data_IF_568635758156
#
_entry.id   IF_568635758156
#
_cell.length_a   1.000
_cell.length_b   1.000
_cell.length_c   1.000
_cell.angle_alpha   90.00
_cell.angle_beta   90.00
_cell.angle_gamma   90.00
#
_symmetry.space_group_name_H-M   'P 1'
#
loop_
_entity.id
_entity.type
_entity.pdbx_description
1 polymer ?
#
# COMPACT_ATOMS: atom_id res chain seq x y z
N UNK A 1 24.89 -25.48 26.44
CA UNK A 1 23.80 -23.84 26.00
C UNK A 1 24.00 -23.65 24.54
N UNK A 2 23.19 -24.24 23.67
CA UNK A 2 23.21 -23.71 21.99
C UNK A 2 22.69 -22.17 22.18
N UNK A 3 23.91 -21.26 21.25
CA UNK A 3 23.42 -19.87 21.26
C UNK A 3 22.27 -20.10 20.45
N UNK A 4 21.02 -18.86 20.91
CA UNK A 4 20.56 -18.64 19.81
C UNK A 4 20.28 -18.14 18.58
N UNK A 5 20.94 -19.24 17.93
CA UNK A 5 21.02 -18.71 16.25
C UNK A 5 19.94 -19.30 15.73
N UNK A 6 18.90 -18.21 15.26
CA UNK A 6 17.84 -18.38 14.47
C UNK A 6 17.21 -17.03 13.96
N UNK A 7 17.13 -16.24 14.69
CA UNK A 7 16.56 -14.87 14.31
C UNK A 7 17.53 -13.87 13.13
N UNK A 8 17.91 -14.31 12.03
CA UNK A 8 18.39 -13.94 11.21
C UNK A 8 17.58 -13.62 9.73
N UNK A 9 16.55 -13.68 9.23
CA UNK A 9 15.32 -13.64 8.20
C UNK A 9 15.31 -12.30 8.26
N UNK A 10 15.25 -11.66 6.59
CA UNK A 10 14.96 -10.44 6.81
C UNK A 10 13.41 -10.41 5.88
N UNK A 11 12.38 -10.97 6.70
CA UNK A 11 10.96 -10.76 5.75
C UNK A 11 9.66 -9.43 5.68
N UNK A 12 9.89 -8.42 4.47
CA UNK A 12 8.54 -8.05 5.05
C UNK A 12 7.07 -8.74 5.70
N UNK A 13 6.91 -8.38 6.87
CA UNK A 13 5.64 -8.71 7.33
C UNK A 13 4.72 -7.33 7.81
N UNK A 14 3.62 -7.56 8.24
CA UNK A 14 2.90 -6.50 8.95
C UNK A 14 2.93 -6.59 10.45
N UNK A 15 2.28 -5.68 11.06
CA UNK A 15 1.88 -5.27 12.70
C UNK A 15 0.82 -4.80 12.45
N UNK A 16 -0.17 -4.68 13.38
CA UNK A 16 -0.86 -3.12 14.13
C UNK A 16 0.14 -2.31 14.58
N UNK A 17 -0.11 -1.12 14.20
CA UNK A 17 0.85 -0.08 15.25
C UNK A 17 -0.37 1.04 15.56
N UNK A 18 0.09 0.54 17.08
CA UNK A 18 -1.54 1.09 17.55
C UNK A 18 -1.62 2.74 17.84
N UNK A 19 -0.25 3.68 17.31
CA UNK A 19 -0.09 4.72 17.55
C UNK A 19 -0.94 5.51 16.23
N UNK A 20 -0.74 4.79 15.13
CA UNK A 20 -1.25 5.20 13.97
C UNK A 20 -2.82 4.64 13.75
N UNK A 21 -3.08 3.61 14.49
CA UNK A 21 -4.22 2.85 14.16
C UNK A 21 -4.20 2.06 12.72
N UNK A 22 -2.98 1.63 12.39
CA UNK A 22 -2.87 1.08 10.89
C UNK A 22 -2.18 0.06 11.21
N UNK A 23 -2.40 -1.11 10.18
CA UNK A 23 -1.53 -2.21 9.38
C UNK A 23 -0.32 -1.87 9.04
N UNK A 24 0.99 -1.66 9.35
CA UNK A 24 1.82 -1.35 8.70
C UNK A 24 2.80 -2.42 8.23
N UNK A 25 3.53 -2.26 7.94
CA UNK A 25 4.68 -2.46 6.85
C UNK A 25 5.98 -2.54 8.56
N UNK A 26 6.56 -3.94 7.95
CA UNK A 26 8.07 -3.85 9.02
C UNK A 26 9.04 -4.96 8.31
N UNK A 27 10.29 -5.06 8.65
CA UNK A 27 10.71 -5.72 8.53
C UNK A 27 11.12 -6.25 9.86
N UNK A 28 10.34 -7.92 9.45
CA UNK A 28 10.84 -9.02 10.44
C UNK A 28 11.79 -9.88 10.67
N UNK A 29 12.14 -10.18 12.07
CA UNK A 29 13.83 -10.86 11.83
C UNK A 29 13.29 -12.73 11.97
N UNK A 30 12.62 -13.27 12.40
CA UNK A 30 12.14 -14.10 12.44
C UNK A 30 11.74 -14.69 13.99
N UNK A 31 12.01 -14.13 14.85
CA UNK A 31 11.74 -14.05 16.38
C UNK A 31 10.46 -13.88 16.75
N UNK A 32 9.72 -12.84 16.23
CA UNK A 32 8.32 -12.30 17.22
C UNK A 32 7.25 -13.51 16.03
N UNK A 33 6.67 -14.28 16.77
CA UNK A 33 5.44 -14.67 16.18
C UNK A 33 3.93 -13.86 16.46
N UNK A 34 3.54 -13.33 17.42
CA UNK A 34 2.51 -13.08 17.70
C UNK A 34 2.10 -11.59 17.53
N UNK A 35 1.16 -10.90 17.02
CA UNK A 35 1.02 -9.40 16.27
C UNK A 35 1.50 -9.50 14.84
N UNK A 36 2.15 -10.32 13.97
CA UNK A 36 3.07 -10.26 13.10
C UNK A 36 2.27 -11.32 12.02
N UNK A 37 1.80 -10.99 10.93
CA UNK A 37 0.98 -11.42 9.52
C UNK A 37 1.61 -11.15 8.53
N UNK A 38 1.18 -12.01 7.47
CA UNK A 38 1.65 -12.25 6.52
C UNK A 38 1.11 -11.29 5.11
N UNK A 39 -0.02 -11.08 5.57
CA UNK A 39 -0.62 -9.91 4.40
C UNK A 39 -1.10 -8.89 5.77
N UNK A 40 -1.83 -7.79 5.14
CA UNK A 40 -2.57 -6.52 5.48
C UNK A 40 -3.56 -7.11 6.23
N UNK A 41 -3.92 -7.71 5.38
CA UNK A 41 -5.61 -7.83 5.18
C UNK A 41 -6.16 -9.15 6.44
N UNK A 42 -5.11 -10.05 6.81
CA UNK A 42 -5.17 -10.49 8.06
C UNK A 42 -5.00 -9.72 9.45
N UNK A 43 -3.82 -8.96 9.15
CA UNK A 43 -3.37 -7.47 10.29
C UNK A 43 -4.74 -7.30 10.71
N UNK A 44 -5.51 -6.49 9.43
CA UNK A 44 -7.01 -5.96 9.51
C UNK A 44 -7.86 -6.59 10.23
N UNK A 45 -8.53 -7.70 9.39
CA UNK A 45 -9.49 -8.54 9.81
C UNK A 45 -9.09 -8.88 11.41
N UNK A 46 -8.37 -9.15 12.05
CA UNK A 46 -7.96 -9.66 13.20
C UNK A 46 -7.15 -8.22 14.41
N UNK A 47 -6.84 -7.41 14.15
CA UNK A 47 -6.49 -6.27 14.81
C UNK A 47 -7.85 -5.11 14.99
N UNK A 48 -8.27 -4.74 13.76
CA UNK A 48 -9.38 -3.57 13.50
C UNK A 48 -9.66 -3.58 12.01
N UNK A 49 -10.76 -4.40 12.10
CA UNK A 49 -11.85 -4.51 10.65
C UNK A 49 -12.12 -3.44 10.17
N UNK A 50 -12.22 -1.86 11.29
CA UNK A 50 -12.39 -0.34 10.65
C UNK A 50 -11.07 0.61 10.14
N UNK A 51 -10.42 -0.01 9.94
CA UNK A 51 -9.26 0.25 9.63
C UNK A 51 -9.36 1.03 8.53
N UNK A 52 -9.34 2.18 8.32
CA UNK A 52 -9.42 3.57 7.31
C UNK A 52 -8.48 3.22 5.87
N UNK A 53 -8.88 2.98 4.99
CA UNK A 53 -8.31 3.08 3.65
C UNK A 53 -6.67 3.71 3.48
N UNK A 54 -6.54 4.55 3.94
CA UNK A 54 -5.50 5.29 3.94
C UNK A 54 -5.05 5.67 3.18
N UNK A 55 -3.57 5.22 2.67
CA UNK A 55 -2.99 5.63 1.30
C UNK A 55 -3.75 5.51 0.08
N UNK A 56 -4.64 4.09 0.28
CA UNK A 56 -5.20 3.64 -0.55
C UNK A 56 -6.54 4.52 -0.87
N UNK A 57 -7.35 5.35 0.14
CA UNK A 57 -8.67 6.47 0.25
C UNK A 57 -8.21 7.37 -0.81
N UNK A 58 -6.88 8.10 -0.78
CA UNK A 58 -6.20 9.19 -1.44
C UNK A 58 -6.46 8.97 -2.77
N UNK A 59 -6.90 10.42 -3.63
CA UNK A 59 -6.60 10.95 -5.20
C UNK A 59 -5.23 9.79 -5.83
N UNK A 60 -5.45 9.16 -6.62
CA UNK A 60 -4.50 8.64 -7.58
C UNK A 60 -3.76 10.59 -8.06
N UNK A 61 -2.25 10.41 -8.75
CA UNK A 61 -2.06 10.79 -9.57
C UNK A 61 -2.80 11.00 -10.84
N UNK A 62 -2.39 12.59 -11.38
CA UNK A 62 -3.15 12.46 -12.93
C UNK A 62 -2.46 11.66 -14.01
N UNK A 63 -2.84 11.42 -14.79
CA UNK A 63 -2.28 10.49 -15.70
C UNK A 63 -1.86 11.07 -16.97
N UNK A 64 -1.43 10.52 -17.96
CA UNK A 64 -0.82 11.63 -18.89
C UNK A 64 -1.87 12.48 -19.60
N UNK A 65 -3.24 11.74 -19.91
CA UNK A 65 -4.09 12.56 -20.78
C UNK A 65 -4.19 13.47 -19.81
N UNK A 66 -4.93 13.06 -18.50
CA UNK A 66 -5.16 14.79 -17.37
C UNK A 66 -4.12 15.89 -17.72
N UNK A 67 -2.89 15.32 -17.26
CA UNK A 67 -1.65 16.37 -17.21
C UNK A 67 -1.71 16.96 -18.76
N UNK A 68 -1.91 16.35 -19.96
CA UNK A 68 -1.88 16.79 -21.41
C UNK A 68 -2.98 18.21 -21.50
N UNK A 69 -4.34 17.62 -20.76
CA UNK A 69 -5.64 18.54 -20.59
C UNK A 69 -5.22 19.84 -19.89
N UNK A 70 -4.43 19.64 -18.73
CA UNK A 70 -3.77 20.57 -18.22
C UNK A 70 -3.07 21.60 -18.66
N UNK A 71 -2.39 21.17 -19.96
CA UNK A 71 -1.42 22.05 -21.16
C UNK A 71 -0.16 21.92 -20.02
N UNK A 72 0.23 21.24 -19.28
CA UNK A 72 1.44 20.74 -18.76
C UNK A 72 2.55 20.39 -19.89
N UNK A 73 3.92 20.64 -19.74
CA UNK A 73 4.69 20.00 -20.20
C UNK A 73 4.85 18.52 -19.64
N UNK A 74 4.45 17.55 -21.17
CA UNK A 74 5.00 16.11 -19.96
C UNK A 74 6.87 15.69 -20.47
N UNK A 75 7.17 14.90 -19.93
CA UNK A 75 8.42 14.33 -20.06
C UNK A 75 8.39 13.36 -21.50
N UNK A 76 9.13 12.32 -22.47
CA UNK A 76 8.72 11.65 -23.28
C UNK A 76 8.50 10.57 -22.44
N UNK A 77 9.12 10.38 -21.49
CA UNK A 77 8.54 8.83 -21.19
C UNK A 77 7.34 8.94 -20.35
N UNK A 78 6.61 7.70 -20.31
CA UNK A 78 5.62 7.35 -19.90
C UNK A 78 6.30 6.45 -19.04
N UNK A 79 5.33 5.67 -17.86
CA UNK A 79 5.46 4.26 -17.37
C UNK A 79 3.81 3.97 -17.11
N UNK A 80 3.79 2.42 -17.00
CA UNK A 80 2.81 1.87 -16.24
C UNK A 80 2.59 1.80 -14.82
N UNK A 81 1.73 2.68 -14.33
CA UNK A 81 1.54 2.37 -12.84
C UNK A 81 0.03 2.24 -11.89
N UNK A 82 -0.15 1.84 -10.93
CA UNK A 82 -1.30 1.29 -10.24
C UNK A 82 -1.56 1.96 -8.87
N UNK A 83 -3.24 2.09 -9.02
CA UNK A 83 -3.81 2.80 -7.80
C UNK A 83 -4.75 1.88 -7.54
N UNK A 84 -5.18 1.92 -6.21
CA UNK A 84 -6.22 1.52 -5.48
C UNK A 84 -7.53 2.16 -5.97
N UNK A 85 -8.55 1.43 -6.95
CA UNK A 85 -9.54 2.14 -6.67
C UNK A 85 -10.51 1.80 -5.61
N UNK A 86 -11.02 2.54 -5.00
CA UNK A 86 -12.10 2.05 -3.82
C UNK A 86 -13.43 1.72 -3.85
N UNK A 87 -14.20 2.40 -5.04
CA UNK A 87 -15.21 1.68 -6.04
C UNK A 87 -15.51 1.11 -6.20
N UNK A 88 -14.15 0.50 -7.19
CA UNK A 88 -14.60 -1.09 -7.74
C UNK A 88 -13.44 -2.03 -6.95
N UNK A 89 -13.07 -1.93 -5.87
CA UNK A 89 -12.03 -2.41 -5.00
C UNK A 89 -11.51 -3.19 -5.17
N UNK A 90 -10.42 -2.34 -6.17
CA UNK A 90 -8.79 -2.94 -7.15
C UNK A 90 -8.11 -2.11 -7.26
N UNK A 91 -7.49 -2.77 -7.85
CA UNK A 91 -5.76 -2.01 -7.82
C UNK A 91 -5.79 -1.44 -9.69
N UNK A 92 -6.28 -0.67 -10.33
CA UNK A 92 -6.57 -0.23 -11.58
C UNK A 92 -4.97 0.12 -12.18
N UNK A 93 -4.95 -0.29 -13.34
CA UNK A 93 -3.72 0.57 -13.96
C UNK A 93 -3.92 1.93 -14.48
N UNK A 94 -2.67 2.37 -14.71
CA UNK A 94 -2.87 3.78 -15.61
C UNK A 94 -1.29 4.33 -16.22
N UNK A 95 -1.59 4.99 -17.10
CA UNK A 95 -0.37 5.80 -17.56
C UNK A 95 0.03 6.65 -17.12
N UNK A 96 1.07 6.83 -16.52
CA UNK A 96 2.16 7.68 -15.57
C UNK A 96 3.05 8.44 -16.15
N UNK A 97 2.84 9.94 -16.27
CA UNK A 97 4.21 10.49 -17.14
C UNK A 97 4.14 11.70 -16.49
N UNK A 98 4.14 12.15 -14.66
CA UNK A 98 3.96 12.90 -13.78
C UNK A 98 5.48 12.88 -13.34
N UNK A 99 5.43 14.11 -12.74
CA UNK A 99 6.95 14.24 -11.77
C UNK A 99 6.59 12.85 -10.57
N UNK A 100 7.88 13.02 -9.97
CA UNK A 100 7.90 11.65 -8.70
C UNK A 100 6.79 12.60 -7.73
N UNK A 101 6.31 11.16 -7.51
CA UNK A 101 4.90 11.84 -6.35
C UNK A 101 5.27 11.18 -5.15
N UNK A 102 4.47 12.05 -3.77
CA UNK A 102 5.01 11.46 -2.14
C UNK A 102 5.22 9.77 -2.13
N UNK A 103 5.83 9.07 -1.40
CA UNK A 103 5.92 7.80 -0.85
C UNK A 103 4.58 7.44 -0.39
N UNK A 104 4.03 8.20 0.36
CA UNK A 104 2.75 7.83 1.19
C UNK A 104 1.04 8.52 0.04
N UNK A 105 1.67 8.16 -1.37
CA UNK A 105 0.65 8.11 -2.14
C UNK A 105 -0.12 7.09 -2.84
N UNK A 106 -1.23 6.87 -3.56
CA UNK A 106 -2.26 6.08 -3.71
C UNK A 106 -1.29 5.94 -5.05
N UNK A 107 -0.60 5.79 -5.44
CA UNK A 107 0.35 5.26 -6.36
C UNK A 107 1.77 4.43 -6.29
N UNK A 108 1.68 2.94 -6.96
CA UNK A 108 2.42 1.93 -6.76
C UNK A 108 2.99 2.03 -8.22
N UNK A 109 4.13 1.01 -8.32
CA UNK A 109 4.62 0.86 -9.26
C UNK A 109 4.83 -0.58 -9.82
N UNK A 110 3.90 -1.26 -9.63
CA UNK A 110 3.36 -2.54 -9.40
C UNK A 110 1.77 -3.10 -8.96
N UNK A 111 1.26 -4.23 -9.63
CA UNK A 111 0.45 -4.26 -9.23
C UNK A 111 0.07 -5.37 -8.05
N UNK A 112 1.69 -6.03 -7.80
CA UNK A 112 2.01 -6.95 -6.47
C UNK A 112 1.99 -5.79 -4.95
N UNK A 113 2.69 -4.38 -5.37
CA UNK A 113 2.98 -3.69 -3.81
C UNK A 113 1.29 -2.91 -4.25
N UNK A 114 0.48 -2.67 -5.06
CA UNK A 114 -0.85 -2.13 -4.80
C UNK A 114 -1.67 -3.03 -4.16
N UNK A 115 -1.69 -4.08 -4.80
CA UNK A 115 -2.38 -5.46 -3.65
C UNK A 115 -2.04 -5.72 -2.81
N UNK A 116 -0.77 -5.52 -1.70
CA UNK A 116 -0.51 -6.10 -0.69
C UNK A 116 -0.88 -4.60 0.37
N UNK A 117 -0.88 -3.15 -0.34
CA UNK A 117 -0.99 -2.16 0.48
C UNK A 117 -2.46 -1.88 0.54
N UNK A 118 -3.40 -2.23 -0.52
CA UNK A 118 -4.68 -2.28 -0.87
C UNK A 118 -5.52 -3.16 -0.82
N UNK A 119 -5.41 -4.60 -0.66
CA UNK A 119 -6.39 -5.70 -0.92
C UNK A 119 -6.78 -6.10 0.36
N UNK A 120 -8.58 -5.74 0.62
CA UNK A 120 -8.76 -6.91 2.03
C UNK A 120 -9.02 -5.67 2.93
N UNK A 121 -9.16 -4.18 2.10
CA UNK A 121 -9.66 -3.21 2.72
C UNK A 121 -11.29 -3.07 3.39
N UNK A 122 -11.64 -3.18 4.22
CA UNK A 122 -13.21 -3.29 4.94
C UNK A 122 -13.27 -1.29 4.48
N UNK A 123 -14.32 -1.18 3.58
CA UNK A 123 -14.79 -0.26 2.93
C UNK A 123 -15.78 0.25 3.89
N UNK A 124 -15.05 1.13 4.79
CA UNK A 124 -16.05 2.34 5.57
C UNK A 124 -16.10 3.38 4.75
N UNK A 125 -17.69 3.19 4.10
CA UNK A 125 -17.88 4.99 3.94
C UNK A 125 -18.90 5.81 4.87
N UNK A 126 -17.69 6.87 5.42
CA UNK A 126 -18.70 7.47 6.43
C UNK A 126 -19.48 8.23 5.54
N UNK A 127 -20.90 8.28 5.73
CA UNK A 127 -21.96 9.28 5.55
C UNK A 127 -21.65 10.43 6.57
#
# INVERSE_FOLDING_TARGET
MEPVGDCAVNILKYFFNQTSQMCERFLWNGCLSDGVFETRCDCVRYCHRNERAGVCAQRRPDNCAELKAKGKRLPRSSMDAWYYDLQRRRCMKFQFCGPSVPIMSNYFTTLTVCMMECRGLPIYNPE
#
